data_IF_259035549424
#
_entry.id   IF_259035549424
#
_cell.length_a   1.000
_cell.length_b   1.000
_cell.length_c   1.000
_cell.angle_alpha   90.00
_cell.angle_beta   90.00
_cell.angle_gamma   90.00
#
_symmetry.space_group_name_H-M   'P 1'
#
loop_
_entity.id
_entity.type
_entity.pdbx_description
1 polymer ?
#
# COMPACT_ATOMS: atom_id res chain seq x y z
N UNK A 1 -15.90 5.09 8.25
CA UNK A 1 -16.70 4.48 6.87
C UNK A 1 -15.72 3.98 5.93
N UNK A 2 -14.71 2.58 5.89
CA UNK A 2 -14.26 1.97 5.57
C UNK A 2 -15.08 1.68 3.89
N UNK A 3 -14.34 2.47 3.00
CA UNK A 3 -14.92 2.76 1.19
C UNK A 3 -14.34 1.32 0.62
N UNK A 4 -14.99 0.34 0.13
CA UNK A 4 -14.67 -0.96 -0.52
C UNK A 4 -14.49 -0.56 -1.95
N UNK A 5 -13.70 0.42 -2.20
CA UNK A 5 -12.73 0.78 -3.25
C UNK A 5 -11.91 1.45 -3.02
N UNK A 6 -10.47 0.99 -4.13
CA UNK A 6 -9.52 1.53 -4.39
C UNK A 6 -9.91 2.79 -4.78
N UNK A 7 -9.54 3.83 -5.34
CA UNK A 7 -9.13 5.12 -5.98
C UNK A 7 -8.27 5.77 -6.69
N UNK A 8 -7.66 5.51 -7.67
CA UNK A 8 -6.20 6.74 -7.99
C UNK A 8 -6.62 7.95 -8.16
N UNK A 9 -5.87 8.78 -8.03
CA UNK A 9 -5.57 10.24 -8.31
C UNK A 9 -6.76 10.60 -9.80
N UNK A 10 -5.90 9.67 -10.73
CA UNK A 10 -7.02 10.07 -11.88
C UNK A 10 -8.54 9.89 -11.81
N UNK A 11 -9.00 8.99 -10.85
CA UNK A 11 -10.38 8.77 -10.48
C UNK A 11 -10.86 7.04 -11.26
N UNK A 12 -9.70 6.58 -11.65
CA UNK A 12 -10.34 4.90 -11.62
C UNK A 12 -10.59 4.69 -10.43
N UNK A 13 -11.72 3.63 -10.27
CA UNK A 13 -11.18 2.71 -9.26
C UNK A 13 -12.00 1.66 -9.54
N UNK A 14 -11.45 0.23 -8.35
CA UNK A 14 -11.95 -1.11 -8.24
C UNK A 14 -12.25 -1.38 -7.07
N UNK A 15 -12.79 -2.02 -7.24
CA UNK A 15 -13.23 -2.90 -5.74
C UNK A 15 -12.44 -3.34 -4.85
N UNK A 16 -12.65 -3.04 -3.55
CA UNK A 16 -11.99 -4.17 -2.71
C UNK A 16 -12.15 -4.33 -0.93
N UNK A 17 -11.63 -5.12 -0.69
CA UNK A 17 -12.56 -5.50 0.65
C UNK A 17 -11.15 -4.92 1.68
N UNK A 18 -12.03 -3.82 2.35
CA UNK A 18 -11.31 -2.79 3.50
C UNK A 18 -11.02 -3.95 4.87
N UNK A 19 -10.25 -4.37 5.00
CA UNK A 19 -9.49 -5.24 6.34
C UNK A 19 -8.47 -4.41 7.19
N UNK A 20 -8.78 -4.79 8.32
CA UNK A 20 -8.08 -4.05 9.62
C UNK A 20 -6.20 -4.51 9.45
N UNK A 21 -6.94 -5.89 8.96
CA UNK A 21 -5.33 -6.74 9.66
C UNK A 21 -5.24 -8.05 7.93
N UNK A 22 -4.28 -8.22 7.89
CA UNK A 22 -4.43 -9.41 6.32
C UNK A 22 -4.66 -10.50 6.90
N UNK A 23 -4.26 -11.27 7.57
CA UNK A 23 -4.18 -12.32 8.57
C UNK A 23 -6.05 -12.51 8.02
N UNK A 24 -7.00 -11.53 8.81
CA UNK A 24 -8.57 -12.31 8.45
C UNK A 24 -9.33 -12.32 7.13
N UNK A 25 -8.39 -11.73 6.10
CA UNK A 25 -8.82 -12.01 4.69
C UNK A 25 -9.58 -13.17 3.94
N UNK A 26 -8.52 -14.42 4.39
CA UNK A 26 -9.38 -15.69 4.05
C UNK A 26 -10.71 -16.02 4.63
N UNK A 27 -10.78 -15.42 5.67
CA UNK A 27 -11.73 -15.95 6.93
C UNK A 27 -12.97 -14.82 6.15
N UNK A 28 -12.99 -13.26 5.60
CA UNK A 28 -13.40 -12.40 5.56
C UNK A 28 -14.21 -12.68 3.97
N UNK A 29 -13.05 -13.25 3.03
CA UNK A 29 -13.54 -13.55 1.56
C UNK A 29 -14.16 -15.32 1.47
N UNK A 30 -14.35 -15.85 2.64
CA UNK A 30 -15.14 -17.23 2.78
C UNK A 30 -13.84 -17.93 2.17
N UNK A 31 -13.05 -19.38 2.58
CA UNK A 31 -12.84 -20.11 2.36
C UNK A 31 -12.45 -20.73 0.92
N UNK A 32 -13.90 -20.73 0.50
CA UNK A 32 -13.71 -21.59 -0.94
C UNK A 32 -13.80 -20.41 -1.89
N UNK A 33 -13.98 -19.35 -1.75
CA UNK A 33 -13.80 -18.39 -2.62
C UNK A 33 -12.07 -18.09 -2.33
N UNK A 34 -11.56 -17.96 -1.58
CA UNK A 34 -10.40 -18.00 -1.50
C UNK A 34 -9.32 -18.61 -2.07
N UNK A 35 -9.60 -20.02 -1.87
CA UNK A 35 -9.04 -20.75 -2.88
C UNK A 35 -9.18 -21.03 -4.56
N UNK A 36 -10.08 -20.06 -4.74
CA UNK A 36 -10.54 -19.17 -6.47
C UNK A 36 -9.78 -18.31 -6.45
N UNK A 37 -9.10 -17.83 -5.79
CA UNK A 37 -7.82 -16.60 -5.81
C UNK A 37 -6.56 -16.74 -6.56
N UNK A 38 -6.45 -16.57 -7.70
CA UNK A 38 -5.19 -16.54 -8.51
C UNK A 38 -4.35 -15.39 -7.57
N UNK A 39 -5.03 -14.26 -7.70
CA UNK A 39 -3.87 -12.92 -7.50
C UNK A 39 -4.53 -12.22 -6.53
N UNK A 40 -3.69 -11.70 -5.43
CA UNK A 40 -4.32 -11.04 -4.58
C UNK A 40 -3.48 -9.06 -4.01
N UNK A 41 -4.37 -8.40 -4.58
CA UNK A 41 -3.63 -6.89 -4.29
C UNK A 41 -3.71 -6.73 -3.28
N UNK A 42 -2.90 -5.86 -2.98
CA UNK A 42 -2.87 -4.93 -1.25
C UNK A 42 -2.58 -3.49 -1.99
N UNK A 43 -3.29 -2.83 -1.57
CA UNK A 43 -2.88 -1.03 -1.79
C UNK A 43 -3.34 -0.48 -0.36
N UNK A 44 -2.55 0.43 -0.68
CA UNK A 44 -1.83 0.96 0.88
C UNK A 44 -1.31 0.34 2.22
N UNK A 45 -0.44 -0.59 1.09
CA UNK A 45 0.32 -1.28 2.58
C UNK A 45 0.69 -1.38 3.88
N UNK A 46 1.70 0.33 3.40
CA UNK A 46 2.26 1.02 4.88
C UNK A 46 1.32 0.94 5.92
N UNK A 47 -0.07 0.68 5.65
CA UNK A 47 -0.74 1.14 6.81
C UNK A 47 -1.32 -0.25 7.65
N UNK A 48 -0.61 -1.72 6.90
CA UNK A 48 -0.85 -2.49 7.46
C UNK A 48 0.56 -3.27 8.10
N UNK A 49 0.39 -4.10 9.37
CA UNK A 49 0.79 -4.28 9.91
C UNK A 49 1.76 -5.88 9.93
N UNK A 50 1.20 -6.52 9.52
CA UNK A 50 1.13 -8.49 9.50
C UNK A 50 1.75 -8.51 8.04
N UNK A 51 2.18 -7.53 6.78
CA UNK A 51 2.48 -8.04 5.38
C UNK A 51 4.01 -8.61 5.66
N UNK A 52 4.94 -8.93 6.69
CA UNK A 52 6.19 -9.99 6.47
C UNK A 52 5.31 -10.97 6.60
N UNK A 53 4.33 -11.71 7.44
CA UNK A 53 3.39 -13.17 7.89
C UNK A 53 2.68 -13.19 6.57
N UNK A 54 1.84 -12.41 6.00
CA UNK A 54 0.88 -12.52 5.02
C UNK A 54 1.42 -12.80 4.14
N UNK A 55 2.74 -12.51 3.65
CA UNK A 55 2.85 -12.64 2.21
C UNK A 55 3.74 -13.69 1.98
N UNK A 56 4.80 -14.53 2.63
CA UNK A 56 5.07 -15.63 2.12
C UNK A 56 3.99 -16.51 2.75
N UNK A 57 2.74 -16.87 3.61
CA UNK A 57 1.56 -17.46 3.73
C UNK A 57 1.01 -18.05 2.37
N UNK A 58 0.88 -16.50 1.68
CA UNK A 58 -0.30 -16.69 0.63
C UNK A 58 0.59 -16.69 -1.10
N UNK A 59 2.05 -16.41 -0.15
CA UNK A 59 2.68 -16.75 -1.95
C UNK A 59 3.02 -18.42 -1.88
N UNK A 60 3.78 -18.28 -1.10
CA UNK A 60 4.53 -20.01 -1.02
C UNK A 60 4.05 -20.74 -0.39
N UNK A 61 3.21 -20.69 0.84
CA UNK A 61 2.54 -21.98 1.08
C UNK A 61 0.51 -21.93 0.03
N UNK A 62 0.11 -20.68 -0.11
CA UNK A 62 -1.32 -20.56 -0.41
C UNK A 62 -0.73 -20.47 -2.58
N UNK A 63 -0.10 -20.93 -2.73
CA UNK A 63 0.65 -20.19 -4.19
C UNK A 63 -0.09 -19.25 -4.87
N UNK A 64 -0.33 -18.22 -4.28
CA UNK A 64 -0.56 -16.68 -5.28
C UNK A 64 -0.10 -15.85 -5.74
N UNK A 65 0.12 -15.23 -6.57
CA UNK A 65 0.41 -13.72 -6.72
C UNK A 65 0.30 -12.67 -5.62
N UNK A 66 0.98 -12.48 -5.27
CA UNK A 66 0.68 -11.08 -4.01
C UNK A 66 1.55 -9.68 -4.74
N UNK A 67 0.40 -8.61 -4.60
CA UNK A 67 0.78 -7.44 -5.32
C UNK A 67 0.81 -6.85 -4.31
N UNK A 68 1.67 -5.96 -3.90
CA UNK A 68 1.82 -4.72 -2.85
C UNK A 68 2.36 -3.69 -3.50
N UNK A 69 1.37 -2.60 -2.66
CA UNK A 69 1.42 -1.18 -3.39
C UNK A 69 1.49 -0.48 -2.41
N UNK A 70 2.41 0.46 -1.81
CA UNK A 70 2.25 1.19 -0.64
C UNK A 70 3.58 2.12 -0.47
N UNK A 71 3.13 2.96 0.15
CA UNK A 71 4.74 4.42 0.33
C UNK A 71 5.61 3.74 1.29
N UNK A 72 7.04 3.52 0.17
CA UNK A 72 8.21 3.34 0.87
C UNK A 72 8.72 3.99 2.37
N UNK A 73 8.42 5.37 1.94
CA UNK A 73 8.49 6.44 3.30
C UNK A 73 7.55 7.27 3.44
N UNK A 74 7.62 7.88 4.90
CA UNK A 74 6.94 9.06 5.60
C UNK A 74 6.71 10.15 4.89
N UNK A 75 6.21 11.11 5.16
CA UNK A 75 6.25 12.71 5.13
C UNK A 75 7.52 13.53 5.39
N UNK A 76 8.38 13.22 6.48
CA UNK A 76 9.62 13.36 6.68
C UNK A 76 11.20 12.44 6.37
N UNK A 77 10.93 11.61 5.50
CA UNK A 77 11.47 10.83 4.73
C UNK A 77 11.89 9.40 5.36
N UNK A 78 11.39 8.67 6.89
CA UNK A 78 11.57 7.50 7.64
C UNK A 78 10.57 6.64 7.11
N UNK A 79 10.84 5.50 7.32
CA UNK A 79 10.15 4.19 7.20
C UNK A 79 8.83 4.23 7.27
N UNK A 80 7.93 3.95 6.41
CA UNK A 80 6.41 4.21 6.43
C UNK A 80 5.86 2.80 6.76
N UNK A 81 5.76 2.29 7.92
CA UNK A 81 4.88 0.89 8.32
C UNK A 81 6.20 -0.44 7.72
N UNK A 82 5.57 -1.53 7.21
CA UNK A 82 6.20 -2.66 7.01
C UNK A 82 6.78 -3.13 5.44
N UNK A 83 6.43 -1.73 4.76
CA UNK A 83 6.29 -2.04 3.28
C UNK A 83 7.89 -2.51 2.46
N UNK A 84 9.00 -2.18 3.38
CA UNK A 84 10.44 -2.14 3.55
C UNK A 84 10.68 -3.20 3.82
N UNK A 85 10.03 -4.17 5.04
CA UNK A 85 10.39 -5.13 5.51
C UNK A 85 10.12 -6.73 4.46
N UNK A 86 9.38 -6.43 3.40
CA UNK A 86 8.69 -7.33 2.35
C UNK A 86 10.08 -7.45 1.08
N UNK A 87 11.00 -6.46 1.34
CA UNK A 87 11.69 -6.45 0.21
C UNK A 87 12.37 -7.77 0.00
N UNK A 88 13.08 -7.97 0.87
CA UNK A 88 13.82 -8.84 0.64
C UNK A 88 13.28 -10.69 0.07
N UNK A 89 12.08 -10.48 0.72
CA UNK A 89 11.25 -11.70 0.40
C UNK A 89 10.50 -11.33 -0.90
N UNK A 90 10.63 -10.43 -1.63
CA UNK A 90 9.48 -9.84 -3.52
C UNK A 90 10.55 -10.21 -4.11
N UNK A 91 10.20 -11.47 -4.93
CA UNK A 91 10.32 -11.65 -6.34
C UNK A 91 10.61 -10.55 -7.07
N UNK A 92 9.93 -9.13 -7.24
CA UNK A 92 10.48 -8.51 -7.74
C UNK A 92 10.06 -6.86 -7.44
N UNK A 93 10.45 -5.70 -7.13
CA UNK A 93 10.60 -4.56 -6.57
C UNK A 93 10.72 -3.48 -8.05
N UNK A 94 9.56 -2.82 -7.94
CA UNK A 94 9.53 -1.85 -8.58
C UNK A 94 9.50 -0.28 -7.85
N UNK A 95 10.30 0.56 -7.38
CA UNK A 95 10.40 1.94 -7.00
C UNK A 95 9.87 2.71 -7.96
N UNK A 96 8.49 3.92 -7.77
CA UNK A 96 8.08 4.62 -8.83
C UNK A 96 8.28 5.44 -8.17
N UNK A 97 8.63 6.72 -9.31
CA UNK A 97 8.99 8.16 -9.35
C UNK A 97 7.79 9.19 -9.27
N UNK A 98 7.22 10.37 -8.78
CA UNK A 98 6.20 11.04 -9.05
C UNK A 98 7.18 12.02 -9.92
N UNK A 99 7.00 13.52 -10.14
CA UNK A 99 7.15 14.72 -10.86
C UNK A 99 7.09 15.45 -9.52
N UNK A 100 8.61 16.38 -10.09
CA UNK A 100 8.24 17.30 -8.44
C UNK A 100 7.40 18.67 -8.97
N UNK A 101 6.84 19.30 -8.01
CA UNK A 101 5.88 20.33 -8.42
C UNK A 101 6.78 21.44 -7.86
N UNK A 102 8.02 21.51 -7.66
CA UNK A 102 9.21 22.39 -7.55
C UNK A 102 9.70 22.81 -8.85
N UNK A 103 10.44 21.78 -9.16
CA UNK A 103 11.52 22.02 -10.34
C UNK A 103 10.73 21.02 -11.57
N UNK A 104 9.91 19.91 -11.37
CA UNK A 104 9.59 19.29 -12.53
C UNK A 104 10.18 17.95 -12.95
N UNK A 105 11.19 17.91 -12.17
CA UNK A 105 12.26 16.51 -12.39
C UNK A 105 11.58 15.38 -11.19
N UNK A 106 12.26 14.12 -11.33
CA UNK A 106 12.09 13.41 -10.76
C UNK A 106 11.66 13.41 -9.52
N UNK A 107 10.90 12.93 -8.82
CA UNK A 107 10.09 13.18 -7.20
C UNK A 107 10.57 11.93 -6.39
N UNK A 108 11.39 11.48 -5.41
CA UNK A 108 11.54 10.69 -4.64
C UNK A 108 10.65 10.87 -3.30
N UNK A 109 10.43 11.82 -2.90
CA UNK A 109 9.11 12.19 -1.34
C UNK A 109 8.34 12.83 -1.96
N UNK A 110 7.37 12.48 -0.67
CA UNK A 110 6.40 13.26 -0.46
C UNK A 110 6.94 14.13 0.56
N UNK A 111 6.56 15.56 0.64
CA UNK A 111 6.51 16.60 1.79
C UNK A 111 5.23 16.91 2.32
N UNK A 112 4.42 17.01 3.26
CA UNK A 112 3.44 17.49 4.17
C UNK A 112 3.66 18.86 4.24
N UNK A 113 2.74 20.07 3.69
CA UNK A 113 2.67 21.15 3.28
C UNK A 113 1.97 21.63 4.50
N UNK A 114 1.17 21.35 5.60
CA UNK A 114 0.41 21.27 6.39
C UNK A 114 1.49 21.45 8.23
N UNK A 115 1.24 21.54 9.09
CA UNK A 115 2.13 21.63 10.68
C UNK A 115 1.12 20.66 11.43
N UNK A 116 0.59 19.90 11.13
CA UNK A 116 0.14 18.71 11.93
C UNK A 116 1.39 17.47 11.50
N UNK A 117 1.64 16.64 13.14
CA UNK A 117 2.77 16.31 12.92
C UNK A 117 2.52 14.77 13.68
N UNK A 118 0.90 14.10 12.61
CA UNK A 118 0.87 13.30 13.15
C UNK A 118 1.35 12.26 11.71
N UNK A 119 1.84 11.00 11.97
CA UNK A 119 2.63 10.12 10.66
C UNK A 119 1.44 9.72 9.60
N UNK A 120 -0.25 9.33 10.06
CA UNK A 120 -0.80 8.80 9.33
C UNK A 120 -1.79 10.14 9.18
N UNK A 121 -1.77 10.93 8.31
CA UNK A 121 -2.89 12.25 7.80
C UNK A 121 -3.39 11.39 6.60
N UNK A 122 -4.95 11.08 6.43
CA UNK A 122 -5.75 10.91 5.07
C UNK A 122 -5.50 12.61 4.11
N UNK A 123 -5.06 12.42 3.22
CA UNK A 123 -5.66 13.78 2.35
C UNK A 123 -4.50 13.75 1.13
N UNK A 124 -5.18 14.87 -0.15
CA UNK A 124 -4.23 14.48 -1.21
C UNK A 124 -3.71 15.57 -1.47
N UNK A 125 -3.26 16.14 -2.87
CA UNK A 125 -2.60 17.79 -3.37
C UNK A 125 -3.07 18.81 -2.16
N UNK A 126 -4.08 18.55 -1.62
CA UNK A 126 -4.36 19.92 -0.39
C UNK A 126 -3.00 19.78 1.23
N UNK A 127 -3.01 18.82 1.03
CA UNK A 127 -2.08 18.27 2.14
C UNK A 127 -0.72 17.98 1.80
N UNK A 128 -0.56 17.22 0.74
CA UNK A 128 1.11 16.61 0.28
C UNK A 128 1.43 17.52 -0.95
N UNK A 129 2.55 17.39 -1.20
CA UNK A 129 3.19 17.97 -1.97
C UNK A 129 4.83 16.99 -2.47
N UNK A 130 4.78 16.43 -4.10
CA UNK A 130 5.71 15.18 -4.23
C UNK A 130 6.96 16.36 -4.75
N UNK A 131 8.18 15.61 -4.16
CA UNK A 131 9.50 16.64 -3.84
C UNK A 131 10.66 15.71 -4.67
#
# INVERSE_FOLDING_TARGET
>A
MWLDVIVTHDGTKMSCMAIPVLSVFRERLGAEAYDKVDVIGIDEAQFSEDLYDFCPNAADRDRKTVIVAGSDGDYVGRRFGSVLDIIPLADSVTKLTARCELCGQRAFFTRRKTSEKQTELIGGADIYISL
#
